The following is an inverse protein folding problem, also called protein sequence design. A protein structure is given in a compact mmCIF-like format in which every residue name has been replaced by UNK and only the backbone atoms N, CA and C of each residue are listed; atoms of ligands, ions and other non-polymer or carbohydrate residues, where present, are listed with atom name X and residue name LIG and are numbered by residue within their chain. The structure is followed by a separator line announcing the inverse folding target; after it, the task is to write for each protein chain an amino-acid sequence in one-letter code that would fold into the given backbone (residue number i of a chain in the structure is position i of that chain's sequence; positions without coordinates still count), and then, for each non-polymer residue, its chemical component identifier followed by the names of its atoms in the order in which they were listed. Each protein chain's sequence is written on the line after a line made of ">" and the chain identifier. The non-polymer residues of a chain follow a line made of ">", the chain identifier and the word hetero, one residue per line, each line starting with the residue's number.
data_IF_532801645798
#
_entry.id   IF_532801645798
#
_cell.length_a   1.000
_cell.length_b   1.000
_cell.length_c   1.000
_cell.angle_alpha   90.00
_cell.angle_beta   90.00
_cell.angle_gamma   90.00
#
_symmetry.space_group_name_H-M   'P 1'
#
loop_
_entity.id
_entity.type
_entity.pdbx_description
1 polymer ?
#
# COMPACT_ATOMS: atom_id res chain seq x y z
N UNK A 1 -32.59 10.29 -14.78
CA UNK A 1 -32.77 8.86 -14.09
C UNK A 1 -30.86 8.67 -13.52
N UNK A 2 -30.58 9.26 -12.25
CA UNK A 2 -28.68 9.03 -11.54
C UNK A 2 -29.16 7.66 -11.78
N UNK A 3 -28.11 6.63 -11.86
CA UNK A 3 -27.74 5.81 -11.82
C UNK A 3 -27.30 5.85 -10.17
N UNK A 4 -27.20 5.62 -9.64
CA UNK A 4 -26.66 5.28 -7.96
C UNK A 4 -25.25 4.59 -8.20
N UNK A 5 -24.40 5.36 -8.47
CA UNK A 5 -23.21 4.69 -8.34
C UNK A 5 -23.08 4.12 -7.30
N UNK A 6 -23.22 2.87 -7.17
CA UNK A 6 -22.81 1.75 -6.15
C UNK A 6 -21.61 1.75 -5.84
N UNK A 7 -20.96 2.36 -4.88
CA UNK A 7 -19.60 2.61 -4.46
C UNK A 7 -19.62 0.86 -4.09
N UNK A 8 -18.58 0.62 -5.19
CA UNK A 8 -17.84 -0.98 -4.92
C UNK A 8 -17.14 -1.12 -4.01
N UNK A 9 -17.53 -2.37 -3.28
CA UNK A 9 -16.38 -2.57 -2.37
C UNK A 9 -15.60 -3.57 -3.08
N UNK A 10 -14.29 -3.61 -2.63
CA UNK A 10 -13.26 -4.74 -3.07
C UNK A 10 -12.98 -5.47 -2.52
N UNK A 11 -13.00 -6.77 -2.93
CA UNK A 11 -12.27 -7.71 -2.23
C UNK A 11 -11.17 -7.76 -1.09
N UNK A 12 -11.13 -8.74 -0.42
CA UNK A 12 -10.25 -8.39 0.68
C UNK A 12 -8.86 -8.43 0.40
N UNK A 13 -8.71 -9.76 -0.73
CA UNK A 13 -7.23 -9.89 -1.43
C UNK A 13 -6.63 -8.59 -2.10
N UNK A 14 -7.60 -8.28 -3.05
CA UNK A 14 -7.59 -7.27 -3.45
C UNK A 14 -6.90 -5.29 -2.79
N UNK A 15 -7.80 -5.49 -1.73
CA UNK A 15 -7.33 -4.61 -0.39
C UNK A 15 -6.35 -4.52 -0.13
N UNK A 16 -6.20 -5.71 0.71
CA UNK A 16 -4.59 -6.14 1.47
C UNK A 16 -3.60 -5.86 0.14
N UNK A 17 -3.55 -6.04 -1.02
CA UNK A 17 -2.62 -5.58 -1.79
C UNK A 17 -2.37 -4.38 -2.31
N UNK A 18 -3.11 -3.44 -2.42
CA UNK A 18 -3.64 -2.09 -2.84
C UNK A 18 -2.49 -1.58 -1.57
N UNK A 19 -2.77 -1.90 -0.05
CA UNK A 19 -2.74 -1.11 0.93
C UNK A 19 -0.92 -1.31 0.58
N UNK A 20 -0.73 -2.53 0.48
CA UNK A 20 0.61 -2.94 0.65
C UNK A 20 1.86 -2.29 -0.17
N UNK A 21 1.02 -1.88 -1.62
CA UNK A 21 1.34 -1.49 -2.92
C UNK A 21 1.67 -0.48 -2.33
N UNK A 22 0.63 0.79 -1.50
CA UNK A 22 0.82 1.80 -0.98
C UNK A 22 2.06 2.33 -0.47
N UNK A 23 2.20 1.08 0.64
CA UNK A 23 3.29 1.12 1.47
C UNK A 23 4.49 1.03 1.11
N UNK A 24 4.25 0.30 0.11
CA UNK A 24 6.07 0.40 -0.98
C UNK A 24 6.38 1.29 -1.52
N UNK A 25 5.34 2.22 -2.27
CA UNK A 25 5.71 3.15 -2.49
C UNK A 25 5.99 4.20 -2.02
N UNK A 26 5.16 4.79 -0.29
CA UNK A 26 5.96 5.22 0.46
C UNK A 26 7.39 4.74 0.72
N UNK A 27 7.62 3.95 0.99
CA UNK A 27 9.33 3.98 1.04
C UNK A 27 10.14 3.81 -0.09
N UNK A 28 9.92 3.92 -1.05
CA UNK A 28 10.61 4.01 -2.23
C UNK A 28 10.89 5.49 -2.25
N UNK A 29 9.37 6.35 -2.11
CA UNK A 29 9.13 8.07 -2.23
C UNK A 29 10.46 8.10 -0.97
N UNK A 30 10.26 8.07 0.24
CA UNK A 30 11.58 8.19 1.27
C UNK A 30 12.84 8.12 1.30
N UNK A 31 13.20 6.59 0.41
CA UNK A 31 14.43 6.71 -0.59
C UNK A 31 14.51 7.46 -1.17
N UNK A 32 14.13 7.72 -1.90
CA UNK A 32 14.13 8.72 -3.52
C UNK A 32 14.82 10.57 -2.74
N UNK A 33 14.00 10.43 -1.68
CA UNK A 33 14.21 11.62 -0.65
C UNK A 33 15.35 11.69 0.45
N UNK A 34 16.26 10.62 0.65
CA UNK A 34 17.01 10.61 1.25
C UNK A 34 16.77 9.84 2.83
N UNK A 35 15.41 9.63 3.07
CA UNK A 35 14.59 9.67 4.05
C UNK A 35 14.56 7.90 4.24
N UNK A 36 14.90 7.58 6.07
CA UNK A 36 15.11 6.18 6.48
C UNK A 36 13.92 6.08 7.92
N UNK A 37 12.41 5.38 7.69
CA UNK A 37 11.47 5.45 8.50
C UNK A 37 9.96 5.82 8.25
N UNK A 38 9.58 6.82 8.33
CA UNK A 38 8.22 7.70 8.28
C UNK A 38 8.67 9.35 7.98
N UNK A 39 9.07 9.31 8.35
CA UNK A 39 9.88 10.97 8.02
C UNK A 39 9.70 11.35 6.04
N UNK A 40 9.22 12.10 5.46
CA UNK A 40 8.71 12.39 4.41
C UNK A 40 6.94 12.69 4.20
N UNK A 41 6.60 12.68 3.23
CA UNK A 41 5.14 13.59 2.79
C UNK A 41 4.26 12.13 3.82
N UNK A 42 3.20 12.99 4.43
CA UNK A 42 2.43 12.13 5.05
C UNK A 42 1.42 10.86 3.90
N UNK A 43 0.93 9.79 4.37
CA UNK A 43 0.21 8.62 3.89
C UNK A 43 -0.67 9.33 2.95
N UNK A 44 -1.38 9.82 3.14
CA UNK A 44 -2.70 10.34 2.29
C UNK A 44 -2.33 11.21 1.37
N UNK A 45 -1.54 11.82 1.04
CA UNK A 45 -0.52 12.26 0.31
C UNK A 45 0.02 10.90 -0.56
N UNK A 46 0.66 9.78 -0.23
CA UNK A 46 1.35 8.72 -0.90
C UNK A 46 -0.32 8.01 -1.44
N UNK A 47 -1.34 7.84 -1.37
CA UNK A 47 -2.18 7.23 -1.01
C UNK A 47 -2.65 7.98 -2.62
N UNK A 48 -2.89 9.89 -2.65
CA UNK A 48 -3.25 9.92 -3.83
C UNK A 48 -1.85 10.19 -4.96
N UNK A 49 -1.01 10.14 -4.81
CA UNK A 49 -0.29 10.19 -5.81
C UNK A 49 0.11 8.54 -6.18
N UNK A 50 -0.01 7.42 -5.46
CA UNK A 50 -0.29 6.39 -5.97
C UNK A 50 -1.50 5.88 -7.01
N UNK A 51 -2.70 6.62 -6.53
CA UNK A 51 -3.83 6.51 -7.89
C UNK A 51 -3.32 7.53 -9.08
N UNK A 52 -2.63 8.61 -8.38
CA UNK A 52 -2.83 9.33 -9.66
C UNK A 52 -1.83 9.05 -10.85
N UNK A 53 -0.38 8.37 -9.99
CA UNK A 53 0.44 7.92 -11.46
C UNK A 53 -0.20 7.02 -12.00
N UNK A 54 -1.11 5.71 -11.15
CA UNK A 54 -1.93 4.34 -12.18
C UNK A 54 -2.62 4.64 -12.54
N UNK A 55 -3.81 6.19 -12.49
CA UNK A 55 -4.69 6.23 -13.47
C UNK A 55 -4.61 7.27 -14.01
N UNK A 56 -3.83 8.16 -13.64
CA UNK A 56 -3.72 9.95 -14.24
C UNK A 56 -4.95 10.75 -14.47
N UNK A 57 -6.34 10.06 -14.52
CA UNK A 57 -7.24 10.95 -14.85
C UNK A 57 -7.68 11.62 -13.35
N UNK A 58 -8.27 12.54 -12.76
CA UNK A 58 -8.66 13.11 -11.16
C UNK A 58 -10.00 12.59 -11.27
N UNK A 59 -10.50 12.17 -12.11
CA UNK A 59 -11.95 11.75 -11.40
C UNK A 59 -12.47 10.75 -11.24
N UNK A 60 -11.35 9.80 -12.18
CA UNK A 60 -10.87 8.33 -11.91
C UNK A 60 -10.28 8.20 -10.66
N UNK A 61 -9.09 8.78 -10.19
CA UNK A 61 -8.51 9.02 -8.83
C UNK A 61 -9.62 9.37 -8.04
N UNK A 62 -10.81 9.98 -7.86
CA UNK A 62 -11.70 10.55 -6.69
C UNK A 62 -12.29 9.50 -6.68
N UNK A 63 -12.83 8.41 -7.59
CA UNK A 63 -13.74 7.28 -7.54
C UNK A 63 -13.26 6.30 -6.81
N UNK A 64 -12.10 5.86 -7.28
CA UNK A 64 -10.77 4.58 -6.51
C UNK A 64 -10.69 5.05 -5.14
N UNK A 65 -10.37 6.33 -4.71
CA UNK A 65 -10.32 6.65 -3.81
C UNK A 65 -11.27 6.69 -2.58
N UNK A 66 -12.63 6.77 -3.15
CA UNK A 66 -13.68 6.27 -2.50
C UNK A 66 -14.16 5.41 -2.26
N UNK A 67 -14.20 4.21 -3.26
CA UNK A 67 -14.29 3.13 -3.28
C UNK A 67 -12.98 2.48 -2.18
N UNK A 68 -11.93 3.13 -2.35
CA UNK A 68 -10.95 2.46 -1.42
C UNK A 68 -11.79 3.20 0.10
N UNK A 69 -12.12 4.08 0.71
CA UNK A 69 -12.46 4.37 1.79
C UNK A 69 -13.77 3.52 2.14
N UNK A 70 -14.26 3.17 1.41
CA UNK A 70 -15.45 2.12 1.72
C UNK A 70 -15.08 0.94 1.46
N UNK A 71 -14.29 0.10 1.31
CA UNK A 71 -13.85 -1.15 1.01
C UNK A 71 -12.93 -1.40 2.81
N UNK A 72 -12.26 -0.49 2.67
CA UNK A 72 -11.68 0.00 4.29
C UNK A 72 -12.79 0.00 5.42
N UNK A 73 -13.75 0.83 5.41
CA UNK A 73 -14.88 0.74 6.46
C UNK A 73 -15.55 -0.38 6.83
N UNK A 74 -16.18 -1.33 5.69
CA UNK A 74 -16.43 -2.58 5.16
C UNK A 74 -15.70 -3.82 5.64
N UNK A 75 -14.30 -3.93 6.39
CA UNK A 75 -13.06 -4.17 6.41
C UNK A 75 -12.38 -4.11 7.40
N UNK A 76 -12.69 -3.04 8.55
CA UNK A 76 -12.00 -2.76 9.28
C UNK A 76 -11.55 -3.09 10.30
N UNK A 77 -12.11 -5.07 10.57
CA UNK A 77 -12.22 -5.63 11.56
C UNK A 77 -10.36 -6.57 11.33
N UNK A 78 -10.66 -6.32 10.17
CA UNK A 78 -8.79 -7.14 9.65
C UNK A 78 -8.22 -5.81 10.02
N UNK A 79 -7.05 -6.33 10.71
CA UNK A 79 -5.70 -5.62 11.93
C UNK A 79 -5.09 -5.01 10.55
N UNK A 80 -5.07 -5.34 9.18
CA UNK A 80 -4.04 -4.31 8.69
C UNK A 80 -4.73 -3.38 8.10
N UNK A 81 -6.20 -3.74 7.96
CA UNK A 81 -6.63 -2.75 7.21
C UNK A 81 -6.90 -1.49 8.40
N UNK A 82 -7.49 -2.25 9.14
CA UNK A 82 -7.42 -1.35 10.37
C UNK A 82 -5.95 -0.33 10.87
N UNK A 83 -5.37 -1.07 11.01
CA UNK A 83 -3.60 0.20 10.75
C UNK A 83 -3.76 0.97 9.64
N UNK A 84 -4.07 0.70 8.50
CA UNK A 84 -4.17 1.47 7.60
C UNK A 84 -4.57 2.71 7.25
N UNK A 85 -5.92 2.06 7.84
CA UNK A 85 -7.26 3.34 8.55
C UNK A 85 -6.72 4.17 9.21
N UNK A 86 -5.84 3.92 10.64
CA UNK A 86 -5.06 4.82 11.01
C UNK A 86 -4.23 5.08 10.76
N UNK A 87 -3.29 4.97 10.35
CA UNK A 87 -2.08 5.04 9.23
C UNK A 87 -2.61 6.24 8.54
N UNK A 88 -3.73 6.62 7.76
CA UNK A 88 -4.60 7.60 6.81
C UNK A 88 -5.07 8.53 7.45
N UNK A 89 -5.07 8.21 9.30
CA UNK A 89 -5.78 9.36 9.33
C UNK A 89 -7.55 9.54 9.72
N UNK A 90 -8.18 8.03 8.93
CA UNK A 90 -9.56 7.71 8.78
C UNK A 90 -10.20 7.34 10.34
N UNK A 91 -9.28 7.15 11.00
CA UNK A 91 -10.10 6.44 12.24
C UNK A 91 -8.62 6.76 13.41
N UNK A 92 -9.04 6.88 14.57
CA UNK A 92 -8.37 7.15 15.50
C UNK A 92 -6.88 6.90 15.24
N UNK A 93 -5.88 8.41 14.83
CA UNK A 93 -4.81 8.57 14.39
C UNK A 93 -3.73 7.43 15.53
N UNK A 94 -2.72 6.88 14.70
CA UNK A 94 -1.59 6.21 14.93
C UNK A 94 -0.67 7.15 15.82
N UNK A 95 0.00 7.01 16.84
CA UNK A 95 0.90 7.63 17.48
C UNK A 95 2.40 7.55 16.42
N UNK A 96 2.87 8.62 16.17
CA UNK A 96 3.70 8.99 15.62
C UNK A 96 4.96 8.00 14.95
N UNK A 97 5.05 7.65 16.20
CA UNK A 97 6.44 6.57 16.99
C UNK A 97 5.52 5.31 16.41
N UNK A 98 4.56 4.72 16.54
CA UNK A 98 4.17 3.53 15.94
C UNK A 98 3.90 3.57 14.59
N UNK A 99 4.17 4.38 14.00
CA UNK A 99 3.95 5.00 12.43
C UNK A 99 5.35 4.74 11.86
N UNK A 100 6.55 5.52 12.36
CA UNK A 100 7.85 5.58 12.34
C UNK A 100 8.27 4.10 12.30
N UNK A 101 8.12 3.43 13.06
CA UNK A 101 8.86 2.10 13.55
C UNK A 101 8.13 1.33 12.52
N UNK A 102 6.64 1.19 12.24
CA UNK A 102 6.41 0.61 11.40
C UNK A 102 6.86 0.91 9.92
N UNK A 103 7.48 1.93 9.49
CA UNK A 103 7.95 2.29 8.26
C UNK A 103 9.66 2.07 8.28
N UNK A 104 10.14 2.41 9.41
CA UNK A 104 11.16 1.91 8.99
C UNK A 104 11.49 0.29 8.97
N UNK A 105 10.72 -0.39 9.53
CA UNK A 105 10.56 -2.44 9.42
C UNK A 105 10.35 -2.74 8.10
N UNK A 106 9.20 -1.75 7.45
CA UNK A 106 9.15 -2.07 6.28
C UNK A 106 10.33 -1.79 5.31
N UNK A 107 11.27 -1.02 5.60
CA UNK A 107 11.90 -0.54 4.39
C UNK A 107 12.81 -2.02 4.81
N UNK A 108 13.59 -1.53 6.19
CA UNK A 108 14.66 -3.24 6.25
C UNK A 108 13.94 -4.71 5.60
N UNK A 109 12.73 -4.39 5.42
CA UNK A 109 12.09 -6.42 5.61
C UNK A 109 12.11 -5.85 3.62
N UNK A 110 11.71 -5.06 3.44
CA UNK A 110 11.97 -4.82 1.24
C UNK A 110 13.69 -5.19 1.50
N UNK A 111 14.37 -4.44 2.21
CA UNK A 111 15.90 -4.74 1.61
C UNK A 111 16.42 -5.93 1.76
N UNK A 112 16.40 -6.28 2.90
CA UNK A 112 16.13 -8.23 3.57
C UNK A 112 15.74 -9.04 2.04
N UNK A 113 14.54 -8.58 1.51
CA UNK A 113 13.54 -9.33 -0.02
C UNK A 113 14.45 -8.93 -0.67
N UNK A 114 15.09 -7.60 -1.17
CA UNK A 114 15.64 -7.80 -2.32
C UNK A 114 17.33 -8.30 -2.32
N UNK A 115 18.01 -8.29 -1.06
CA UNK A 115 19.22 -9.25 -1.18
C UNK A 115 19.12 -10.74 -1.28
N UNK A 116 18.20 -11.42 -0.51
CA UNK A 116 17.71 -12.57 -0.81
C UNK A 116 17.30 -12.67 -2.48
N UNK A 117 16.72 -11.91 -3.07
CA UNK A 117 16.41 -11.72 -4.49
C UNK A 117 17.49 -11.67 -5.48
N UNK A 118 18.56 -10.70 -4.95
CA UNK A 118 19.88 -10.72 -5.61
C UNK A 118 20.98 -12.15 -5.47
N UNK A 119 20.68 -12.86 -4.45
CA UNK A 119 21.22 -13.73 -3.77
C UNK A 119 20.67 -15.04 -4.37
N UNK A 120 18.98 -15.02 -4.68
CA UNK A 120 18.76 -16.25 -5.55
C UNK A 120 19.11 -15.69 -6.95
N UNK A 121 19.53 -14.72 -7.40
CA UNK A 121 19.24 -13.80 -9.04
C UNK A 121 20.73 -14.50 -9.13
N UNK A 122 22.02 -15.07 -8.61
CA UNK A 122 22.95 -15.82 -9.04
C UNK A 122 22.46 -16.90 -9.25
N UNK A 123 21.41 -17.46 -9.61
CA UNK A 123 20.65 -18.80 -10.28
C UNK A 123 19.59 -18.35 -11.04
N UNK A 124 19.68 -18.06 -11.59
CA UNK A 124 18.94 -17.96 -13.25
C UNK A 124 17.60 -16.59 -13.50
N UNK A 125 17.88 -16.48 -14.75
CA UNK A 125 17.54 -14.68 -15.17
C UNK A 125 15.44 -15.37 -15.53
N UNK A 126 14.67 -13.95 -14.74
CA UNK A 126 13.44 -13.24 -15.21
C UNK A 126 12.96 -13.23 -15.04
N UNK A 127 12.44 -11.29 -14.71
CA UNK A 127 10.96 -10.50 -14.95
C UNK A 127 10.72 -11.26 -13.35
N UNK A 128 11.20 -10.50 -11.91
CA UNK A 128 10.49 -10.93 -10.31
C UNK A 128 9.64 -10.04 -10.60
N UNK A 129 8.10 -10.72 -10.57
CA UNK A 129 6.89 -9.35 -10.06
C UNK A 129 6.42 -10.03 -9.08
N UNK A 130 5.86 -9.16 -8.03
CA UNK A 130 5.05 -9.15 -6.81
C UNK A 130 3.86 -10.51 -7.51
N UNK A 131 3.93 -11.41 -6.84
CA UNK A 131 2.52 -12.25 -7.24
C UNK A 131 1.52 -12.70 -6.60
N UNK A 132 0.70 -11.89 -5.92
CA UNK A 132 -0.30 -12.31 -4.89
C UNK A 132 -1.23 -13.21 -5.54
N UNK A 133 -1.18 -14.60 -4.97
CA UNK A 133 -1.87 -15.79 -5.18
C UNK A 133 -3.75 -15.70 -4.40
N UNK A 134 -4.79 -16.31 -4.99
CA UNK A 134 -5.88 -16.00 -4.43
C UNK A 134 -6.16 -16.60 -3.04
N UNK A 135 -5.12 -17.10 -2.52
CA UNK A 135 -5.22 -17.84 -1.46
C UNK A 135 -4.20 -16.27 0.01
N UNK A 136 -4.23 -15.05 -0.77
CA UNK A 136 -3.27 -14.57 -0.18
C UNK A 136 -2.26 -14.28 0.32
N UNK A 137 -1.73 -15.43 -0.32
CA UNK A 137 0.24 -15.86 0.03
C UNK A 137 0.72 -14.48 -0.74
N UNK A 138 1.74 -13.88 -0.77
CA UNK A 138 2.84 -13.40 -1.66
C UNK A 138 4.41 -14.01 -1.61
N UNK A 139 4.47 -14.14 -2.89
CA UNK A 139 6.09 -14.35 -3.19
C UNK A 139 6.28 -14.05 -4.42
N UNK A 140 8.03 -13.68 -4.07
CA UNK A 140 8.41 -13.09 -5.43
C UNK A 140 8.58 -14.78 -6.61
N UNK A 141 8.09 -14.57 -7.93
CA UNK A 141 8.40 -15.15 -8.49
C UNK A 141 9.75 -14.55 -9.21
#
# INVERSE_FOLDING_TARGET
>A
RRAAATKQTWAMSKLRSTILDIYMEKVKANEADGIVGADGADLPATVCSYFFHRYGVKKLVYLRVAELVVSVAKHIADKRVSFFARACGLINPLPPSAWENFMTMMHYVKEALLRMALAAGESGNANKRWVTTGDSRTWIV
#
